data_IF_371227820163
#
_entry.id   IF_371227820163
#
_cell.length_a   1.000
_cell.length_b   1.000
_cell.length_c   1.000
_cell.angle_alpha   90.00
_cell.angle_beta   90.00
_cell.angle_gamma   90.00
#
_symmetry.space_group_name_H-M   'P 1'
#
loop_
_entity.id
_entity.type
_entity.pdbx_description
1 polymer ?
#
# COMPACT_ATOMS: atom_id res chain seq x y z
N UNK A 1 1.71 6.08 2.31
CA UNK A 1 2.31 5.71 1.45
C UNK A 1 1.61 5.14 -0.15
N UNK A 2 2.42 5.70 -1.36
CA UNK A 2 1.26 5.33 -2.70
C UNK A 2 2.33 4.65 -4.00
N UNK A 3 1.39 4.14 -4.35
CA UNK A 3 1.54 3.21 -5.43
C UNK A 3 0.90 3.01 -6.66
N UNK A 4 1.72 3.51 -7.93
CA UNK A 4 0.95 3.91 -9.25
C UNK A 4 0.88 2.12 -9.78
N UNK A 5 -0.15 1.88 -10.43
CA UNK A 5 -0.18 0.58 -11.14
C UNK A 5 -0.50 0.81 -12.65
N UNK A 6 -0.57 -0.78 -13.44
CA UNK A 6 -0.99 -0.57 -14.61
C UNK A 6 -1.72 -1.72 -14.53
N UNK A 7 -3.11 -1.97 -14.61
CA UNK A 7 -3.77 -3.51 -14.59
C UNK A 7 -5.47 -3.44 -15.67
N UNK A 8 -5.36 -4.38 -16.02
CA UNK A 8 -6.66 -4.88 -17.10
C UNK A 8 -6.82 -6.20 -17.01
N UNK A 9 -7.85 -6.88 -16.30
CA UNK A 9 -9.28 -6.23 -15.61
C UNK A 9 -8.43 -5.39 -14.24
N UNK A 10 -9.10 -4.60 -14.02
CA UNK A 10 -9.09 -3.82 -12.50
C UNK A 10 -8.37 -5.11 -11.38
N UNK A 11 -7.37 -4.65 -10.64
CA UNK A 11 -6.89 -5.36 -10.18
C UNK A 11 -7.77 -5.58 -8.31
N UNK A 12 -7.28 -6.77 -8.04
CA UNK A 12 -8.00 -6.63 -6.32
C UNK A 12 -6.60 -6.32 -5.82
N UNK A 13 -6.62 -5.52 -4.62
CA UNK A 13 -5.47 -5.12 -3.99
C UNK A 13 -5.01 -5.07 -2.48
N UNK A 14 -4.77 -5.45 -1.88
CA UNK A 14 -4.31 -6.29 -0.17
C UNK A 14 -2.95 -5.71 0.07
N UNK A 15 -2.69 -4.56 0.91
CA UNK A 15 -1.70 -4.42 1.54
C UNK A 15 -1.18 -5.02 3.10
N UNK A 16 0.24 -5.17 2.81
CA UNK A 16 0.64 -5.82 3.81
C UNK A 16 1.79 -5.07 4.67
N UNK A 17 2.10 -5.37 6.13
CA UNK A 17 2.81 -5.06 6.74
C UNK A 17 3.71 -6.12 6.79
N UNK A 18 5.02 -6.33 6.53
CA UNK A 18 5.77 -7.49 6.65
C UNK A 18 4.47 -8.75 6.19
N UNK A 19 4.33 -9.84 7.20
CA UNK A 19 3.26 -11.26 6.50
C UNK A 19 2.07 -10.72 7.29
N UNK A 20 1.93 -9.93 7.65
CA UNK A 20 0.28 -9.16 8.09
C UNK A 20 -0.73 -8.47 7.25
N UNK A 21 -1.74 -8.81 7.00
CA UNK A 21 -2.31 -8.13 5.77
C UNK A 21 -2.84 -7.21 6.71
N UNK A 22 -2.79 -5.76 6.45
CA UNK A 22 -3.39 -4.57 6.49
C UNK A 22 -5.46 -4.23 6.28
N UNK A 23 -5.62 -4.23 7.03
CA UNK A 23 -7.65 -3.63 7.32
C UNK A 23 -7.46 -2.13 7.79
N UNK A 24 -8.62 -2.04 6.88
CA UNK A 24 -8.71 -0.36 7.46
C UNK A 24 -9.65 -0.13 8.82
N UNK A 25 -9.41 0.85 9.32
CA UNK A 25 -9.54 1.16 10.56
C UNK A 25 -9.37 2.64 11.09
N UNK A 26 -9.86 3.20 12.43
CA UNK A 26 -9.63 4.86 12.57
C UNK A 26 -8.88 4.99 12.13
N UNK A 27 -7.20 4.68 12.12
CA UNK A 27 -5.93 5.15 12.05
C UNK A 27 -5.60 4.65 10.52
N UNK A 28 -6.19 3.95 9.50
CA UNK A 28 -5.38 3.18 8.72
C UNK A 28 -6.70 3.43 7.25
N UNK A 29 -6.49 4.18 6.50
CA UNK A 29 -7.01 3.87 5.25
C UNK A 29 -6.46 3.37 3.80
N UNK A 30 -7.33 2.72 3.36
CA UNK A 30 -6.45 2.45 1.82
C UNK A 30 -7.73 2.94 0.93
N UNK A 31 -7.11 3.61 -0.11
CA UNK A 31 -7.98 3.62 -2.02
C UNK A 31 -7.02 3.38 -3.00
N UNK A 32 -7.84 2.95 -3.68
CA UNK A 32 -7.72 2.85 -5.42
C UNK A 32 -8.55 3.74 -6.56
N UNK A 33 -7.10 4.94 -6.86
CA UNK A 33 -7.88 6.20 -7.73
C UNK A 33 -7.68 5.82 -9.21
N UNK A 34 -8.38 5.78 -10.26
CA UNK A 34 -8.29 5.52 -11.48
C UNK A 34 -7.89 6.84 -11.69
N UNK A 35 -6.70 7.02 -12.59
CA UNK A 35 -6.25 8.31 -12.71
C UNK A 35 -5.39 7.82 -14.45
N UNK A 36 -6.14 7.24 -15.12
CA UNK A 36 -5.81 6.98 -16.67
C UNK A 36 -6.84 5.91 -16.81
N UNK A 37 -6.76 5.54 -18.02
CA UNK A 37 -6.40 3.58 -18.74
C UNK A 37 -6.39 2.65 -18.50
N UNK A 38 -6.49 2.00 -17.50
CA UNK A 38 -6.13 0.79 -17.06
C UNK A 38 -5.32 1.28 -16.14
N UNK A 39 -4.77 2.46 -15.29
CA UNK A 39 -3.51 2.93 -14.70
C UNK A 39 -4.56 3.85 -13.33
N UNK A 40 -3.62 3.12 -11.96
CA UNK A 40 -4.93 3.54 -10.44
C UNK A 40 -3.54 3.95 -9.66
N UNK A 41 -3.71 5.14 -9.03
CA UNK A 41 -3.12 5.26 -7.79
C UNK A 41 -3.50 4.99 -6.68
N UNK A 42 -2.79 3.39 -6.14
CA UNK A 42 -3.05 3.09 -4.91
C UNK A 42 -2.90 4.00 -3.26
N UNK A 43 -3.28 3.69 -2.85
CA UNK A 43 -3.13 4.85 -1.32
C UNK A 43 -3.13 4.03 0.26
N UNK A 44 -2.44 4.11 0.82
CA UNK A 44 -2.21 3.52 2.69
C UNK A 44 -1.58 4.70 3.05
N UNK A 45 -2.78 4.76 4.11
CA UNK A 45 -2.84 6.14 4.76
C UNK A 45 -2.46 5.61 5.85
N UNK A 46 -1.58 6.53 7.03
CA UNK A 46 -1.62 5.96 8.73
C UNK A 46 -1.88 7.08 9.16
N UNK A 47 -3.03 7.77 10.23
CA UNK A 47 -2.81 8.62 10.65
C UNK A 47 -2.24 8.32 12.50
N UNK A 48 -1.78 9.29 12.76
CA UNK A 48 -0.55 9.69 13.91
C UNK A 48 0.21 8.23 14.16
N UNK A 49 1.36 8.44 12.86
CA UNK A 49 2.00 7.39 12.97
C UNK A 49 3.08 6.98 14.14
N UNK A 50 3.46 6.00 14.38
CA UNK A 50 4.04 5.60 15.51
C UNK A 50 5.40 5.19 15.09
N UNK A 51 6.66 4.35 15.82
CA UNK A 51 7.27 3.64 15.62
C UNK A 51 7.06 2.33 14.98
N UNK A 52 5.93 1.71 15.80
CA UNK A 52 5.92 0.55 15.52
C UNK A 52 4.84 0.18 14.01
N UNK A 53 4.56 1.54 13.03
CA UNK A 53 4.24 1.38 12.01
C UNK A 53 5.42 1.28 11.18
N UNK A 54 6.52 1.18 11.37
CA UNK A 54 7.76 0.78 10.80
C UNK A 54 8.09 -0.51 10.30
N UNK A 55 8.71 -0.50 9.44
CA UNK A 55 9.17 -1.58 8.51
C UNK A 55 8.80 -2.23 7.18
N UNK A 56 8.62 -3.03 6.97
CA UNK A 56 8.60 -3.56 5.26
C UNK A 56 6.48 -3.72 4.89
N UNK A 57 6.52 -2.36 3.81
CA UNK A 57 4.93 -3.05 2.94
C UNK A 57 5.10 -3.31 2.54
N UNK A 58 4.01 -4.17 2.05
CA UNK A 58 3.71 -4.62 0.54
C UNK A 58 2.55 -4.27 -0.01
N UNK A 59 2.16 -3.80 -1.69
CA UNK A 59 1.12 -4.00 -2.07
C UNK A 59 1.14 -5.07 -2.94
N UNK A 60 0.12 -6.00 -2.73
CA UNK A 60 -0.08 -6.95 -3.97
C UNK A 60 -1.35 -6.56 -4.75
N UNK A 61 -1.14 -6.53 -6.05
CA UNK A 61 -2.12 -6.43 -6.83
C UNK A 61 -2.39 -7.49 -7.93
N UNK A 62 -3.59 -8.26 -7.78
CA UNK A 62 -4.00 -9.78 -8.36
C UNK A 62 -5.50 -9.25 -9.46
N UNK A 63 -4.84 -9.96 -10.38
CA UNK A 63 -6.52 -9.96 -11.64
C UNK A 63 -6.23 -11.51 -11.82
N UNK A 64 -7.16 -11.54 -12.49
CA UNK A 64 -7.27 -13.21 -13.49
C UNK A 64 -6.15 -13.34 -14.32
N UNK A 65 -5.43 -12.54 -14.77
CA UNK A 65 -3.94 -12.99 -15.23
C UNK A 65 -2.94 -12.81 -14.36
N UNK A 66 -2.55 -13.03 -13.37
CA UNK A 66 -1.12 -12.48 -12.75
C UNK A 66 -1.48 -11.67 -10.94
N UNK A 67 0.05 -11.51 -10.51
CA UNK A 67 -0.06 -10.27 -9.45
C UNK A 67 1.15 -10.01 -9.93
N UNK A 68 1.33 -8.67 -8.80
CA UNK A 68 2.11 -8.13 -9.06
C UNK A 68 2.31 -7.56 -7.76
N UNK A 69 3.73 -6.83 -6.96
CA UNK A 69 4.00 -6.92 -5.94
C UNK A 69 4.79 -5.42 -5.40
N UNK A 70 4.85 -4.57 -5.19
CA UNK A 70 5.14 -3.21 -4.74
C UNK A 70 5.77 -3.57 -3.41
N UNK A 71 6.78 -3.35 -2.93
CA UNK A 71 7.57 -3.46 -1.65
C UNK A 71 8.02 -2.26 -1.49
N UNK A 72 7.65 -1.47 -0.01
CA UNK A 72 7.98 -0.41 0.49
C UNK A 72 8.67 -0.73 1.92
N UNK A 73 10.42 -0.21 2.01
CA UNK A 73 10.70 -0.21 3.01
C UNK A 73 10.43 1.31 4.06
N UNK A 74 9.59 1.13 5.34
CA UNK A 74 9.00 2.86 5.82
C UNK A 74 10.39 2.28 7.19
N UNK A 75 11.26 3.70 7.18
CA UNK A 75 11.92 3.71 8.22
C UNK A 75 12.18 5.20 9.01
N UNK A 76 11.85 4.82 10.04
CA UNK A 76 11.98 6.43 10.67
C UNK A 76 12.98 6.71 10.71
N UNK A 77 13.79 7.61 10.33
CA UNK A 77 15.17 8.14 10.87
C UNK A 77 14.96 9.03 11.95
N UNK A 78 15.29 8.63 13.14
CA UNK A 78 15.40 9.65 14.41
C UNK A 78 16.30 10.18 14.21
N UNK A 79 16.37 11.94 14.22
CA UNK A 79 17.17 13.24 14.65
C UNK A 79 16.07 13.08 16.29
N UNK A 80 16.17 12.98 17.12
CA UNK A 80 16.01 13.03 18.16
C UNK A 80 17.47 13.34 19.46
N UNK A 81 18.14 14.31 19.39
CA UNK A 81 18.79 15.00 19.66
C UNK A 81 19.41 16.52 19.94
#
# INVERSE_FOLDING_TARGET
>A
MECILEANPVPEITWYQGTKVISDSNRVRMSRKATGKDSYLLTLEISNPTKEDGGNYRCNAFNNFGESNANIALNFQGRWQ
#
